data_IF_364953670931
#
_entry.id   IF_364953670931
#
_cell.length_a   1.000
_cell.length_b   1.000
_cell.length_c   1.000
_cell.angle_alpha   90.00
_cell.angle_beta   90.00
_cell.angle_gamma   90.00
#
_symmetry.space_group_name_H-M   'P 1'
#
loop_
_entity.id
_entity.type
_entity.pdbx_description
1 polymer ?
#
# COMPACT_ATOMS: atom_id res chain seq x y z
N UNK A 1 -3.01 -10.18 1.85
CA UNK A 1 -4.06 -10.38 2.70
C UNK A 1 -4.00 -10.71 4.35
N UNK A 2 -3.88 -12.25 4.41
CA UNK A 2 -3.59 -12.93 5.41
C UNK A 2 -2.60 -11.93 6.44
N UNK A 3 -1.39 -12.20 5.56
CA UNK A 3 0.04 -11.40 6.64
C UNK A 3 -0.57 -9.71 6.86
N UNK A 4 -0.99 -9.06 6.24
CA UNK A 4 -1.55 -7.90 6.63
C UNK A 4 -2.31 -7.81 7.79
N UNK A 5 -3.63 -8.42 7.18
CA UNK A 5 -4.50 -8.69 8.99
C UNK A 5 -3.70 -9.38 10.01
N UNK A 6 -2.82 -10.27 10.03
CA UNK A 6 -1.96 -10.54 11.12
C UNK A 6 -1.20 -9.26 11.68
N UNK A 7 -0.73 -9.11 10.81
CA UNK A 7 0.16 -8.01 11.57
C UNK A 7 -0.94 -6.50 12.33
N UNK A 8 -1.92 -6.49 11.29
CA UNK A 8 -2.54 -5.49 11.79
C UNK A 8 -2.95 -6.34 13.70
N UNK A 9 -3.82 -7.47 13.46
CA UNK A 9 -4.10 -7.65 14.79
C UNK A 9 -2.98 -7.68 15.66
N UNK A 10 -1.88 -8.70 15.76
CA UNK A 10 -0.34 -8.67 16.21
C UNK A 10 -0.27 -6.40 16.92
N UNK A 11 -0.19 -5.83 16.01
CA UNK A 11 -0.01 -4.36 16.22
C UNK A 11 -1.00 -3.98 17.34
N UNK A 12 -2.08 -4.28 16.75
CA UNK A 12 -3.39 -3.50 18.17
C UNK A 12 -3.43 -4.11 19.34
N UNK A 13 -2.84 -5.34 19.63
CA UNK A 13 -2.28 -6.38 20.42
C UNK A 13 -1.85 -5.28 21.31
N UNK A 14 -0.62 -5.31 20.80
CA UNK A 14 0.69 -4.94 21.06
C UNK A 14 0.48 -3.06 22.05
N UNK A 15 -0.62 -2.36 21.27
CA UNK A 15 -0.79 -1.32 21.18
C UNK A 15 -1.35 -1.53 22.41
N UNK A 16 -2.61 -2.17 22.61
CA UNK A 16 -3.72 -2.67 23.87
C UNK A 16 -2.95 -2.58 25.34
N UNK A 17 -1.99 -3.61 25.06
CA UNK A 17 -0.88 -3.51 25.54
C UNK A 17 0.20 -2.60 26.54
N UNK A 18 0.95 -2.08 25.88
CA UNK A 18 1.79 -0.88 26.35
C UNK A 18 0.99 0.56 26.44
N UNK A 19 -0.19 0.18 26.05
CA UNK A 19 -1.10 1.90 26.09
C UNK A 19 -0.73 2.84 25.61
N UNK A 20 -0.65 4.24 25.80
CA UNK A 20 -1.06 5.29 24.60
C UNK A 20 0.56 5.95 25.17
N UNK A 21 1.49 5.66 25.90
CA UNK A 21 2.99 6.10 26.06
C UNK A 21 3.59 6.28 24.51
N UNK A 22 3.67 5.16 23.87
CA UNK A 22 4.18 4.57 22.65
C UNK A 22 3.55 4.93 21.74
N UNK A 23 3.80 6.06 20.62
CA UNK A 23 3.16 6.29 19.39
C UNK A 23 3.11 5.19 18.49
N UNK A 24 2.16 4.05 18.89
CA UNK A 24 2.30 3.16 17.79
C UNK A 24 1.71 2.78 16.86
N UNK A 25 0.77 3.78 16.16
CA UNK A 25 0.28 4.28 15.27
C UNK A 25 0.87 4.44 13.91
N UNK A 26 2.36 4.68 13.96
CA UNK A 26 3.16 4.79 13.10
C UNK A 26 3.13 3.15 12.25
N UNK A 27 3.13 2.22 13.25
CA UNK A 27 3.20 0.76 12.89
C UNK A 27 2.01 0.40 12.03
N UNK A 28 0.80 1.25 12.18
CA UNK A 28 -0.42 0.32 11.39
C UNK A 28 -0.36 0.89 9.68
N UNK A 29 0.87 1.84 9.70
CA UNK A 29 1.48 1.75 7.99
C UNK A 29 1.69 0.53 7.30
N UNK A 30 2.41 -0.04 8.13
CA UNK A 30 2.81 -1.48 7.51
C UNK A 30 1.78 -2.10 7.26
N UNK A 31 1.03 -2.60 7.51
CA UNK A 31 -0.44 -3.59 6.76
C UNK A 31 -1.02 -3.52 6.05
N UNK A 32 -1.20 -1.17 6.05
CA UNK A 32 -1.67 -0.68 5.36
C UNK A 32 -0.91 -0.84 3.73
N UNK A 33 0.27 -0.59 3.76
CA UNK A 33 1.43 -0.57 2.88
C UNK A 33 1.19 -1.81 2.21
N UNK A 34 1.45 -2.65 3.15
CA UNK A 34 1.61 -4.59 2.43
C UNK A 34 0.29 -4.80 1.58
N UNK A 35 -1.16 -4.33 1.73
CA UNK A 35 -2.02 -4.88 1.27
C UNK A 35 -2.32 -3.94 0.10
N UNK A 36 -2.21 -2.50 0.16
CA UNK A 36 -1.96 -1.69 -1.03
C UNK A 36 -0.89 -2.29 -2.22
N UNK A 37 0.27 -2.49 -2.00
CA UNK A 37 1.49 -2.99 -2.85
C UNK A 37 1.05 -4.73 -3.53
N UNK A 38 0.54 -5.49 -2.46
CA UNK A 38 0.41 -6.83 -3.03
C UNK A 38 -1.22 -6.83 -3.05
N UNK A 39 -2.44 -6.36 -2.61
CA UNK A 39 -3.88 -6.29 -3.07
C UNK A 39 -4.19 -5.86 -3.91
N UNK A 40 -3.48 -4.42 -4.11
CA UNK A 40 -3.92 -3.04 -4.79
C UNK A 40 -4.96 -2.38 -3.76
N UNK A 41 -5.93 -1.35 -4.84
CA UNK A 41 -6.42 -0.19 -4.19
C UNK A 41 -7.40 -1.01 -3.31
N UNK A 42 -8.40 -1.72 -3.83
CA UNK A 42 -9.39 -2.17 -2.71
C UNK A 42 -9.21 -2.53 -1.52
N UNK A 43 -7.94 -3.61 -1.81
CA UNK A 43 -7.81 -4.33 -0.08
C UNK A 43 -6.94 -3.21 0.64
N UNK A 44 -6.62 -2.13 -0.05
CA UNK A 44 -6.11 -0.82 0.75
C UNK A 44 -6.60 -0.50 1.35
N UNK A 45 -7.56 0.16 0.79
CA UNK A 45 -8.91 1.00 1.27
C UNK A 45 -9.79 0.59 2.78
N UNK A 46 -9.64 -1.03 2.44
CA UNK A 46 -10.61 -1.98 3.30
C UNK A 46 -9.35 -2.08 4.93
N UNK A 47 -8.10 -2.26 4.42
CA UNK A 47 -6.80 -2.63 5.24
C UNK A 47 -6.85 -0.96 6.38
N UNK A 48 -6.95 -0.17 5.63
CA UNK A 48 -6.92 1.67 6.23
C UNK A 48 -7.65 1.71 7.13
N UNK A 49 -9.13 1.32 6.50
CA UNK A 49 -10.05 1.41 7.12
C UNK A 49 -10.13 0.39 8.23
N UNK A 50 -10.10 -0.76 8.58
CA UNK A 50 -9.85 -1.67 9.49
C UNK A 50 -8.36 -1.43 10.63
N UNK A 51 -7.32 -0.67 10.11
CA UNK A 51 -6.16 -0.13 10.82
C UNK A 51 -6.54 1.41 12.25
N UNK A 52 -7.90 2.34 10.83
CA UNK A 52 -8.33 3.65 11.75
C UNK A 52 -9.55 2.70 13.28
N UNK A 53 -10.10 1.78 12.71
CA UNK A 53 -11.27 1.15 13.66
C UNK A 53 -9.90 0.51 14.98
N UNK A 54 -9.12 -0.08 14.01
CA UNK A 54 -8.57 -1.21 15.27
C UNK A 54 -7.66 0.16 16.25
N UNK A 55 -6.67 1.10 15.62
CA UNK A 55 -6.94 2.36 16.88
C UNK A 55 -7.60 2.42 17.28
N UNK A 56 -8.63 3.46 16.79
CA UNK A 56 -9.49 3.63 17.67
C UNK A 56 -10.27 3.12 19.22
N UNK A 57 -10.19 1.69 18.95
CA UNK A 57 -10.82 0.81 19.62
C UNK A 57 -9.53 0.58 20.70
N UNK A 58 -7.82 0.29 20.03
CA UNK A 58 -6.88 0.12 21.46
C UNK A 58 -7.25 1.49 22.02
N UNK A 59 -6.94 2.70 21.59
CA UNK A 59 -7.16 3.80 22.31
C UNK A 59 -8.25 3.96 23.42
N UNK A 60 -9.02 3.87 22.52
CA UNK A 60 -10.56 3.97 23.35
C UNK A 60 -10.80 3.06 24.90
N UNK A 61 -9.78 1.71 24.80
CA UNK A 61 -9.27 1.04 25.62
C UNK A 61 -8.29 0.93 26.68
N UNK A 62 -7.76 2.03 26.37
CA UNK A 62 -6.45 2.45 27.14
C UNK A 62 -6.61 3.25 28.17
N UNK A 63 -7.81 3.94 28.01
CA UNK A 63 -8.67 4.92 28.86
C UNK A 63 -7.32 6.39 28.62
N UNK A 64 -7.15 6.84 27.42
CA UNK A 64 -6.22 8.17 27.00
C UNK A 64 -6.48 9.29 27.93
N UNK A 65 -6.12 9.87 29.14
CA UNK A 65 -6.77 11.19 29.52
C UNK A 65 -6.80 12.48 28.64
N UNK A 66 -8.05 12.35 27.58
CA UNK A 66 -8.07 13.55 26.13
C UNK A 66 -8.41 14.99 27.58
N UNK A 67 -7.52 15.79 27.28
CA UNK A 67 -8.25 17.05 27.96
C UNK A 67 -9.70 17.58 27.85
N UNK A 68 -10.15 17.20 26.65
CA UNK A 68 -11.97 17.43 25.96
C UNK A 68 -11.90 16.15 25.37
N UNK A 69 -13.81 16.05 25.41
CA UNK A 69 -13.87 14.90 24.99
C UNK A 69 -14.11 14.79 23.46
N UNK A 70 -13.90 16.01 22.63
CA UNK A 70 -13.70 15.99 20.53
C UNK A 70 -12.10 15.97 20.28
N UNK A 71 -11.22 15.32 21.31
CA UNK A 71 -9.98 15.30 20.91
C UNK A 71 -9.43 14.03 20.35
N UNK A 72 -10.60 12.93 20.92
CA UNK A 72 -10.22 11.54 20.57
C UNK A 72 -10.76 11.58 18.96
N UNK A 73 -12.36 12.69 18.89
CA UNK A 73 -12.49 12.54 17.17
C UNK A 73 -11.97 13.31 16.28
N UNK A 74 -11.20 14.21 16.55
CA UNK A 74 -10.09 15.01 15.66
C UNK A 74 -8.86 14.08 15.47
N UNK A 75 -8.26 13.55 16.47
CA UNK A 75 -7.06 12.54 16.24
C UNK A 75 -7.52 11.05 15.54
N UNK A 76 -8.61 10.76 15.90
CA UNK A 76 -9.17 9.87 14.56
C UNK A 76 -9.03 10.55 13.67
N UNK A 77 -9.91 10.79 13.30
CA UNK A 77 -9.86 11.54 11.67
C UNK A 77 -8.87 11.72 11.35
N UNK A 78 -8.09 12.69 11.76
CA UNK A 78 -6.38 12.52 11.44
C UNK A 78 -5.72 11.44 10.55
N UNK A 79 -5.73 10.25 11.90
CA UNK A 79 -4.95 8.97 11.42
C UNK A 79 -5.83 8.35 10.79
N UNK A 80 -7.02 8.77 10.92
CA UNK A 80 -7.74 7.75 9.38
C UNK A 80 -7.30 8.66 8.04
N UNK A 81 -7.15 9.60 7.89
CA UNK A 81 -6.98 10.47 6.67
C UNK A 81 -5.37 10.19 6.15
N UNK A 82 -4.46 9.86 7.28
CA UNK A 82 -3.18 9.45 6.75
C UNK A 82 -3.18 8.07 6.65
N UNK A 83 -3.99 7.10 6.83
CA UNK A 83 -3.51 5.86 6.32
C UNK A 83 -4.45 5.70 5.32
N UNK A 84 -5.82 6.10 4.98
CA UNK A 84 -6.33 6.21 3.25
C UNK A 84 -5.16 6.88 2.07
N UNK A 85 -4.96 8.29 2.89
CA UNK A 85 -3.55 8.66 2.11
C UNK A 85 -2.54 8.11 1.56
N UNK A 86 -2.07 6.63 2.86
CA UNK A 86 -1.06 5.80 2.46
C UNK A 86 -1.45 5.07 1.55
N UNK A 87 -2.78 4.35 1.57
CA UNK A 87 -3.34 3.58 0.88
C UNK A 87 -3.36 3.92 -0.85
N UNK A 88 -3.76 4.72 -0.99
CA UNK A 88 -3.96 5.21 -1.95
C UNK A 88 -2.96 5.47 -2.89
N UNK A 89 -1.42 6.55 -2.00
CA UNK A 89 -0.17 6.72 -2.63
C UNK A 89 0.28 5.25 -2.70
N UNK A 90 0.79 4.54 -1.82
CA UNK A 90 1.39 3.08 -2.58
C UNK A 90 0.47 2.22 -3.28
N UNK A 91 -0.56 2.18 -3.39
CA UNK A 91 -1.74 1.65 -4.22
C UNK A 91 -0.75 2.42 -5.75
N UNK A 92 -0.98 3.58 -5.60
CA UNK A 92 -0.85 4.53 -7.13
C UNK A 92 0.46 4.13 -7.44
N UNK A 93 1.68 4.33 -6.61
CA UNK A 93 2.77 3.51 -6.91
C UNK A 93 3.13 2.15 -7.62
N UNK A 94 2.20 1.14 -6.99
CA UNK A 94 2.32 0.26 -7.46
C UNK A 94 1.92 0.37 -9.04
N UNK A 95 0.83 0.75 -9.03
CA UNK A 95 -0.02 0.70 -10.68
C UNK A 95 1.01 1.22 -11.66
N UNK A 96 1.58 2.31 -11.11
CA UNK A 96 2.97 3.36 -11.65
C UNK A 96 3.88 1.97 -12.35
N UNK A 97 4.42 1.59 -11.36
CA UNK A 97 5.71 0.57 -11.54
C UNK A 97 5.50 -0.95 -12.36
N UNK A 98 4.18 -1.35 -12.15
CA UNK A 98 3.64 -2.54 -13.10
C UNK A 98 3.25 -1.84 -14.14
N UNK A 99 2.83 -0.62 -14.44
CA UNK A 99 2.45 -0.37 -15.98
C UNK A 99 4.18 0.00 -16.55
N UNK A 100 4.66 0.88 -15.99
CA UNK A 100 6.15 1.04 -16.29
C UNK A 100 6.99 -0.03 -16.91
N UNK A 101 6.68 -1.41 -16.07
CA UNK A 101 7.50 -2.96 -16.74
C UNK A 101 6.67 -3.76 -18.06
N UNK A 102 5.15 -3.03 -18.12
CA UNK A 102 4.89 -4.00 -19.25
C UNK A 102 5.12 -3.05 -20.54
N UNK A 103 5.09 -1.90 -20.25
CA UNK A 103 5.44 -0.76 -21.61
C UNK A 103 7.12 -1.18 -22.14
N UNK A 104 7.87 -1.48 -21.08
CA UNK A 104 9.21 -1.60 -21.04
C UNK A 104 9.31 -2.89 -22.11
N UNK A 105 8.68 -4.09 -21.47
CA UNK A 105 8.41 -5.46 -22.06
C UNK A 105 7.86 -5.45 -23.45
N UNK A 106 6.77 -4.32 -23.89
CA UNK A 106 6.38 -3.97 -25.15
C UNK A 106 7.35 -3.88 -26.10
N UNK A 107 8.11 -2.74 -25.80
CA UNK A 107 9.03 -2.16 -26.12
C UNK A 107 10.33 -2.76 -26.76
N UNK A 108 10.86 -3.61 -25.86
CA UNK A 108 11.82 -4.97 -25.98
C UNK A 108 11.16 -5.96 -27.01
N UNK A 109 10.00 -6.22 -27.18
CA UNK A 109 9.55 -6.98 -28.12
C UNK A 109 9.37 -6.76 -29.47
N UNK A 110 8.70 -5.25 -29.19
CA UNK A 110 9.30 -4.45 -30.82
C UNK A 110 10.11 -4.36 -31.60
N UNK A 111 10.98 -3.75 -30.46
CA UNK A 111 12.85 -3.89 -31.06
C UNK A 111 12.83 -5.33 -31.29
N UNK A 112 12.78 -6.24 -31.07
CA UNK A 112 13.43 -7.26 -31.74
C UNK A 112 12.68 -7.77 -32.82
N UNK A 113 11.49 -7.90 -32.65
CA UNK A 113 10.57 -8.18 -34.08
C UNK A 113 11.37 -6.71 -35.89
N UNK A 114 11.22 -5.67 -35.25
CA UNK A 114 12.23 -4.73 -35.78
C UNK A 114 13.34 -4.99 -36.21
N UNK A 115 14.41 -5.57 -35.47
CA UNK A 115 15.60 -6.25 -35.68
C UNK A 115 15.44 -7.54 -36.45
N UNK A 116 14.44 -8.24 -36.53
CA UNK A 116 14.27 -9.51 -37.41
C UNK A 116 14.31 -9.36 -38.79
N UNK A 117 12.74 -8.69 -39.05
CA UNK A 117 12.29 -7.72 -39.76
C UNK A 117 13.48 -7.01 -40.66
N UNK A 118 14.52 -6.33 -40.27
CA UNK A 118 15.52 -5.77 -40.75
C UNK A 118 16.52 -7.12 -41.55
N UNK A 119 16.87 -7.72 -40.47
CA UNK A 119 18.06 -9.26 -40.92
C UNK A 119 17.18 -9.78 -42.04
N UNK A 120 15.93 -9.96 -42.50
CA UNK A 120 15.06 -11.04 -43.41
C UNK A 120 15.19 -9.89 -44.85
N UNK A 121 14.76 -8.33 -44.56
CA UNK A 121 14.92 -7.65 -45.89
C UNK A 121 16.84 -7.69 -46.06
N UNK A 122 17.54 -7.72 -45.27
CA UNK A 122 19.32 -7.56 -45.55
C UNK A 122 19.79 -9.00 -46.11
N UNK A 123 19.25 -10.00 -45.26
CA UNK A 123 19.63 -11.53 -45.95
C UNK A 123 18.71 -11.90 -47.32
N UNK A 124 17.93 -11.04 -47.59
CA UNK A 124 17.20 -11.44 -49.27
C UNK A 124 17.74 -10.26 -50.03
N UNK A 125 19.01 -9.25 -49.58
CA UNK A 125 19.25 -8.75 -50.91
C UNK A 125 20.92 -9.62 -51.54
N UNK A 126 21.40 -10.18 -51.09
CA UNK A 126 22.38 -11.21 -51.64
C UNK A 126 21.99 -11.56 -53.07
N UNK A 127 22.25 -11.04 -54.19
CA UNK A 127 22.07 -11.07 -55.87
C UNK A 127 23.15 -12.63 -55.74
N UNK A 128 22.47 -13.46 -56.50
CA UNK A 128 23.47 -14.50 -56.84
C UNK A 128 24.61 -14.65 -57.79
#
# INVERSE_FOLDING_TARGET
MLVSIAILLILGWIDYVTGYEFGFFIFYFIPVSIAAWYGGRKPAIAMACASGVCWYLADRMAHHPYPRPYFIYWETFARYVSFLTTALTVSKVRETVYNGQRMKEELDRALEENRELKRLLQGGADPP
#
